data_IF_860610722804
#
_entry.id   IF_860610722804
#
_cell.length_a   1.000
_cell.length_b   1.000
_cell.length_c   1.000
_cell.angle_alpha   90.00
_cell.angle_beta   90.00
_cell.angle_gamma   90.00
#
_symmetry.space_group_name_H-M   'P 1'
#
loop_
_entity.id
_entity.type
_entity.pdbx_description
1 polymer ?
#
# COMPACT_ATOMS: atom_id res chain seq x y z
N UNK A 1 -10.03 12.02 7.28
CA UNK A 1 -8.58 12.89 7.31
C UNK A 1 -8.69 14.22 7.13
N UNK A 2 -9.00 14.21 5.42
CA UNK A 2 -8.84 16.11 4.56
C UNK A 2 -9.48 16.77 5.66
N UNK A 3 -10.71 16.46 5.58
CA UNK A 3 -12.14 16.90 6.42
C UNK A 3 -12.39 16.98 8.02
N UNK A 4 -11.14 16.30 8.63
CA UNK A 4 -10.74 16.24 9.79
C UNK A 4 -9.48 17.49 9.88
N UNK A 5 -9.11 17.78 9.00
CA UNK A 5 -7.67 18.53 9.10
C UNK A 5 -8.35 20.13 8.77
N UNK A 6 -9.48 20.29 8.38
CA UNK A 6 -10.21 21.51 7.63
C UNK A 6 -10.33 21.45 6.52
N UNK A 7 -9.92 20.99 5.70
CA UNK A 7 -10.51 20.80 4.31
C UNK A 7 -11.55 19.97 3.89
N UNK A 8 -12.69 20.83 3.41
CA UNK A 8 -14.07 20.64 3.10
C UNK A 8 -13.65 19.69 1.93
N UNK A 9 -14.78 19.64 1.07
CA UNK A 9 -14.88 19.02 -0.18
C UNK A 9 -14.86 19.71 -1.48
N UNK A 10 -14.92 20.96 -1.37
CA UNK A 10 -15.34 21.99 -2.52
C UNK A 10 -14.19 22.47 -2.59
N UNK A 11 -13.06 22.50 -1.23
CA UNK A 11 -11.50 22.89 -1.08
C UNK A 11 -10.31 22.29 -2.39
N UNK A 12 -11.13 21.18 -2.46
CA UNK A 12 -10.42 20.46 -3.83
C UNK A 12 -11.39 19.70 -5.05
N UNK A 13 -10.72 19.19 -5.68
CA UNK A 13 -11.01 18.30 -6.96
C UNK A 13 -10.46 16.96 -6.58
N UNK A 14 -11.00 15.87 -7.06
CA UNK A 14 -11.06 14.74 -7.10
C UNK A 14 -11.11 14.18 -8.57
N UNK A 15 -9.28 13.75 -9.13
CA UNK A 15 -8.79 13.24 -9.93
C UNK A 15 -9.02 11.62 -10.59
N UNK A 16 -9.73 11.26 -10.86
CA UNK A 16 -9.18 9.09 -11.25
C UNK A 16 -7.70 9.71 -11.83
N UNK A 17 -7.26 8.72 -11.17
CA UNK A 17 -5.55 8.40 -11.61
C UNK A 17 -5.19 6.88 -11.45
N UNK A 18 -6.24 6.14 -11.56
CA UNK A 18 -5.50 4.54 -11.30
C UNK A 18 -5.10 3.74 -10.37
N UNK A 19 -4.75 2.75 -10.26
CA UNK A 19 -3.66 2.45 -8.84
C UNK A 19 -2.77 3.11 -8.75
N UNK A 20 -1.94 2.66 -7.56
CA UNK A 20 -0.90 3.36 -6.22
C UNK A 20 0.43 3.50 -7.85
N UNK A 21 0.47 2.84 -8.56
CA UNK A 21 1.42 3.14 -9.64
C UNK A 21 1.50 4.21 -10.61
N UNK A 22 -0.38 4.38 -10.96
CA UNK A 22 -0.55 5.46 -11.97
C UNK A 22 -0.51 7.00 -11.22
N UNK A 23 -0.86 6.77 -9.79
CA UNK A 23 -1.27 7.98 -8.88
C UNK A 23 0.44 8.48 -8.35
N UNK A 24 1.12 7.47 -8.07
CA UNK A 24 2.48 7.85 -8.02
C UNK A 24 3.20 8.57 -9.84
N UNK A 25 3.16 8.19 -10.82
CA UNK A 25 3.30 8.61 -12.24
C UNK A 25 2.73 9.77 -12.28
N UNK A 26 1.30 9.81 -11.65
CA UNK A 26 0.89 11.65 -12.12
C UNK A 26 1.12 12.12 -11.36
N UNK A 27 1.10 12.16 -10.02
CA UNK A 27 1.57 13.28 -8.55
C UNK A 27 3.32 13.61 -9.82
N UNK A 28 4.20 12.88 -9.85
CA UNK A 28 5.51 13.10 -10.35
C UNK A 28 5.51 13.97 -11.68
N UNK A 29 4.68 13.34 -12.43
CA UNK A 29 4.29 14.63 -13.76
C UNK A 29 3.42 16.03 -13.89
N UNK A 30 3.40 15.78 -12.38
CA UNK A 30 2.58 17.51 -11.72
C UNK A 30 1.10 17.68 -12.08
N UNK A 31 0.63 16.11 -12.36
CA UNK A 31 -0.81 15.82 -12.85
C UNK A 31 -1.92 16.47 -11.52
N UNK A 32 -1.48 16.66 -10.35
CA UNK A 32 -1.92 17.07 -9.13
C UNK A 32 -1.87 17.38 -8.16
N UNK A 33 -1.78 17.86 -6.80
CA UNK A 33 -0.72 18.43 -5.90
C UNK A 33 -0.94 17.53 -4.74
N UNK A 34 -1.09 16.18 -4.53
CA UNK A 34 -1.45 15.31 -3.71
C UNK A 34 -2.36 13.90 -4.31
N UNK A 35 -1.38 12.99 -3.64
CA UNK A 35 -2.20 11.53 -3.57
C UNK A 35 -2.05 10.53 -2.79
N UNK A 36 -2.53 9.47 -2.51
CA UNK A 36 -2.43 8.64 -1.51
C UNK A 36 -1.64 7.59 -2.53
N UNK A 37 -0.08 7.38 -1.73
CA UNK A 37 0.02 6.22 -1.88
C UNK A 37 0.94 5.45 -1.13
N UNK A 38 1.09 3.87 -1.68
CA UNK A 38 1.84 2.86 -0.63
C UNK A 38 2.69 2.70 -1.12
N UNK A 39 4.01 1.62 -0.26
CA UNK A 39 4.95 0.89 -0.63
C UNK A 39 4.75 0.00 -1.78
N UNK A 40 5.82 0.31 -2.97
CA UNK A 40 7.37 0.51 -2.45
C UNK A 40 6.96 2.50 -3.19
N UNK A 41 5.71 3.12 -3.41
CA UNK A 41 5.75 4.04 -4.72
C UNK A 41 6.16 5.34 -3.66
N UNK A 42 5.52 5.24 -2.44
CA UNK A 42 5.76 6.42 -1.80
C UNK A 42 7.21 6.60 -1.24
N UNK A 43 8.17 6.03 -1.03
CA UNK A 43 9.45 5.77 -1.14
C UNK A 43 10.32 6.36 -2.27
N UNK A 44 9.60 5.55 -3.30
CA UNK A 44 10.07 6.52 -4.77
C UNK A 44 9.64 8.03 -5.15
N UNK A 45 8.61 8.46 -4.26
CA UNK A 45 8.26 9.48 -4.34
C UNK A 45 9.06 10.41 -3.68
N UNK A 46 8.71 10.20 -2.96
CA UNK A 46 10.32 11.03 -1.80
C UNK A 46 11.59 11.19 -2.13
N UNK A 47 11.98 9.79 -2.55
CA UNK A 47 13.19 10.09 -3.24
C UNK A 47 13.66 10.80 -5.16
N UNK A 48 12.19 11.06 -5.29
CA UNK A 48 12.05 11.90 -6.17
C UNK A 48 11.53 13.33 -5.89
N UNK A 49 11.97 14.01 -4.95
CA UNK A 49 11.42 15.42 -4.53
C UNK A 49 10.04 15.68 -3.55
N UNK A 50 9.33 14.14 -3.89
CA UNK A 50 7.78 14.66 -3.38
C UNK A 50 7.79 14.66 -1.79
N UNK A 51 7.16 15.40 -0.81
CA UNK A 51 6.88 15.18 0.53
C UNK A 51 5.61 14.89 1.09
N UNK A 52 6.11 13.86 2.05
CA UNK A 52 5.06 13.32 2.85
C UNK A 52 4.12 14.40 3.60
N UNK A 53 2.88 14.66 3.64
CA UNK A 53 1.81 15.26 3.95
C UNK A 53 1.35 14.54 5.20
N UNK A 54 0.44 13.33 5.35
CA UNK A 54 0.09 12.46 6.29
C UNK A 54 0.59 11.35 6.16
N UNK A 55 0.33 10.70 6.83
CA UNK A 55 0.12 8.98 7.09
C UNK A 55 -1.55 8.89 7.80
N UNK A 56 -1.81 7.69 7.32
CA UNK A 56 -3.24 7.07 7.41
C UNK A 56 -3.00 6.70 8.49
N UNK A 57 -1.95 5.35 9.23
CA UNK A 57 -1.80 4.61 10.15
C UNK A 57 -1.45 5.79 11.75
N UNK A 58 -1.06 6.81 11.60
CA UNK A 58 -1.26 8.47 12.56
C UNK A 58 -2.41 9.07 12.60
N UNK A 59 -3.62 8.92 11.84
CA UNK A 59 -4.98 8.94 12.16
C UNK A 59 -5.41 7.77 12.23
N UNK A 60 -5.31 6.96 11.73
CA UNK A 60 -6.31 5.13 11.79
C UNK A 60 -5.15 4.41 12.24
N UNK A 61 -5.07 4.11 13.92
CA UNK A 61 -3.93 2.82 13.79
C UNK A 61 -3.98 1.17 13.58
N UNK A 62 -5.42 1.46 13.56
CA UNK A 62 -5.69 0.29 13.56
C UNK A 62 -6.46 -0.07 11.89
N UNK A 63 -6.08 0.92 11.04
CA UNK A 63 -6.53 0.74 9.28
C UNK A 63 -6.15 -0.46 8.85
N UNK A 64 -6.68 -1.47 8.45
CA UNK A 64 -6.37 -2.51 7.83
C UNK A 64 -5.83 -2.35 6.09
N UNK A 65 -4.13 -2.48 5.96
CA UNK A 65 -3.78 -2.30 5.35
C UNK A 65 -4.67 -3.64 3.72
N UNK A 66 -3.79 -4.76 3.89
CA UNK A 66 -4.39 -5.68 2.84
C UNK A 66 -5.47 -6.56 3.14
N UNK A 67 -6.43 -6.82 2.05
CA UNK A 67 -7.37 -7.69 2.02
C UNK A 67 -7.07 -9.12 0.92
N UNK A 68 -7.50 -10.24 1.59
CA UNK A 68 -7.92 -11.16 0.66
C UNK A 68 -9.47 -11.38 0.02
N UNK A 69 -9.37 -11.66 -1.56
CA UNK A 69 -10.38 -11.30 -1.76
C UNK A 69 -10.76 -12.73 -2.71
N UNK A 70 -11.96 -13.39 -2.42
CA UNK A 70 -12.10 -14.37 -3.21
C UNK A 70 -13.81 -14.43 -3.50
N UNK A 71 -13.82 -14.78 -4.28
CA UNK A 71 -15.41 -14.78 -5.65
C UNK A 71 -16.00 -15.84 -4.51
N UNK A 72 -17.28 -15.59 -4.06
CA UNK A 72 -18.14 -16.20 -3.14
C UNK A 72 -18.47 -17.49 -3.56
N UNK A 73 -19.00 -17.37 -5.35
CA UNK A 73 -19.24 -19.04 -6.24
C UNK A 73 -18.00 -19.55 -5.89
N UNK A 74 -16.49 -19.30 -6.25
CA UNK A 74 -15.38 -20.60 -5.74
C UNK A 74 -15.18 -20.90 -4.33
N UNK A 75 -16.05 -20.37 -3.11
CA UNK A 75 -15.10 -20.39 -2.27
C UNK A 75 -14.92 -21.48 -1.66
N UNK A 76 -16.62 -22.41 -2.11
CA UNK A 76 -15.99 -23.66 -1.42
C UNK A 76 -15.21 -24.99 -1.55
N UNK A 77 -14.67 -24.49 -3.20
CA UNK A 77 -13.94 -24.93 -3.59
C UNK A 77 -12.00 -25.04 -3.61
N UNK A 78 -12.65 -23.24 -3.17
CA UNK A 78 -10.97 -22.90 -2.87
C UNK A 78 -10.92 -22.72 -1.39
N UNK A 79 -11.15 -23.60 -0.88
CA UNK A 79 -11.75 -22.74 0.89
C UNK A 79 -10.37 -23.36 1.36
N UNK A 80 -9.77 -24.69 1.07
CA UNK A 80 -8.91 -25.33 1.58
C UNK A 80 -7.20 -24.59 1.25
N UNK A 81 -6.80 -24.43 -0.39
CA UNK A 81 -5.82 -23.65 -1.02
C UNK A 81 -5.69 -22.45 -0.18
N UNK A 82 -6.79 -21.30 0.40
CA UNK A 82 -6.98 -20.16 0.69
C UNK A 82 -6.49 -20.42 2.56
N UNK A 83 -7.28 -21.57 2.97
CA UNK A 83 -6.26 -21.53 4.76
C UNK A 83 -4.85 -22.26 4.35
N UNK A 84 -4.35 -22.87 3.59
CA UNK A 84 -3.12 -23.16 3.42
C UNK A 84 -2.13 -22.06 3.07
N UNK A 85 -2.30 -21.22 1.92
CA UNK A 85 -1.91 -19.90 1.84
C UNK A 85 -1.47 -18.88 2.87
N UNK A 86 -2.68 -18.59 3.62
CA UNK A 86 -3.25 -17.55 4.76
C UNK A 86 -1.91 -18.33 5.59
N UNK A 87 -1.87 -19.54 6.03
CA UNK A 87 -1.09 -20.42 7.15
C UNK A 87 0.32 -20.40 6.35
N UNK A 88 0.34 -20.43 5.14
CA UNK A 88 2.16 -20.11 4.61
C UNK A 88 2.67 -18.60 4.77
N UNK A 89 1.46 -17.58 4.59
CA UNK A 89 1.60 -16.47 4.95
C UNK A 89 2.19 -16.24 6.31
N UNK A 90 1.00 -16.34 7.53
CA UNK A 90 1.58 -16.30 8.40
C UNK A 90 3.28 -16.63 9.02
N UNK A 91 3.26 -18.06 8.44
CA UNK A 91 4.80 -18.76 8.62
C UNK A 91 5.45 -17.42 8.21
N UNK A 92 5.22 -17.36 7.05
CA UNK A 92 6.70 -16.38 6.09
C UNK A 92 6.42 -14.78 6.88
N UNK A 93 5.46 -14.29 7.30
CA UNK A 93 5.44 -12.68 8.28
C UNK A 93 6.37 -13.00 9.18
N UNK A 94 6.28 -14.39 10.43
CA UNK A 94 6.87 -14.52 11.24
C UNK A 94 7.97 -14.62 11.16
N UNK A 95 8.25 -15.77 10.04
CA UNK A 95 10.08 -15.13 9.73
C UNK A 95 10.78 -13.87 9.55
N UNK A 96 10.19 -13.50 8.85
CA UNK A 96 10.37 -11.77 8.25
C UNK A 96 10.72 -10.91 9.75
N UNK A 97 9.76 -10.77 10.20
CA UNK A 97 10.28 -10.29 11.39
C UNK A 97 11.27 -10.38 12.48
N UNK A 98 11.90 -11.91 12.58
CA UNK A 98 13.11 -12.36 13.04
C UNK A 98 14.30 -12.53 12.11
N UNK A 99 13.66 -12.01 10.72
CA UNK A 99 15.00 -12.37 9.85
C UNK A 99 15.30 -10.91 8.76
N UNK A 100 15.00 -9.62 9.07
CA UNK A 100 14.24 -8.68 8.72
C UNK A 100 15.48 -8.26 7.56
N UNK A 101 16.84 -8.11 7.48
CA UNK A 101 17.91 -8.36 6.58
C UNK A 101 17.73 -9.26 5.29
N UNK A 102 17.38 -10.21 5.65
CA UNK A 102 17.18 -11.53 4.52
C UNK A 102 15.87 -11.33 3.82
N UNK A 103 14.93 -11.01 4.86
CA UNK A 103 13.43 -10.37 4.27
C UNK A 103 13.60 -9.56 3.01
N UNK A 104 14.52 -8.12 3.09
CA UNK A 104 14.31 -6.88 2.66
C UNK A 104 15.61 -7.35 1.10
N UNK A 105 17.03 -8.31 1.84
CA UNK A 105 17.57 -8.79 0.53
C UNK A 105 16.98 -9.69 -0.64
N UNK A 106 15.39 -10.30 -0.46
CA UNK A 106 15.00 -11.50 -0.86
C UNK A 106 13.67 -10.33 -1.56
N UNK A 107 13.53 -9.43 -1.10
CA UNK A 107 12.53 -8.35 -1.29
C UNK A 107 12.58 -7.76 -2.81
N UNK A 108 14.35 -7.08 -2.44
CA UNK A 108 14.66 -6.48 -3.59
C UNK A 108 15.08 -7.10 -4.77
N UNK A 109 15.50 -8.17 -4.63
CA UNK A 109 15.90 -9.04 -5.55
C UNK A 109 14.53 -9.84 -6.57
N UNK A 110 12.95 -9.57 -6.21
CA UNK A 110 12.10 -8.74 -6.79
C UNK A 110 12.01 -8.10 -7.90
N UNK A 111 12.87 -6.77 -7.83
CA UNK A 111 12.30 -6.11 -8.43
C UNK A 111 12.01 -4.71 -7.39
N UNK A 112 11.72 -4.98 -6.32
CA UNK A 112 10.79 -4.12 -5.32
C UNK A 112 12.05 -3.36 -4.46
N UNK A 113 12.23 -1.89 -4.38
CA UNK A 113 13.38 -1.15 -4.23
C UNK A 113 13.92 -2.00 -2.54
N UNK A 114 14.89 -1.71 -2.14
CA UNK A 114 15.60 -1.88 -0.78
C UNK A 114 15.21 -0.74 -0.04
N UNK A 115 14.05 0.06 0.70
CA UNK A 115 13.82 1.29 1.45
C UNK A 115 14.43 1.18 2.48
#
# INVERSE_FOLDING_TARGET
>A
MLDECGLDSGSYTLKPAGGVRERCETLLAGGGDATLLGPPFDGMAVARGARVLARVNDHYPAFPGLGLVVRQSSYDRVRAHVVAWLAAMEHARAWAQTNKNAAVVRLAATGIPAL
#
